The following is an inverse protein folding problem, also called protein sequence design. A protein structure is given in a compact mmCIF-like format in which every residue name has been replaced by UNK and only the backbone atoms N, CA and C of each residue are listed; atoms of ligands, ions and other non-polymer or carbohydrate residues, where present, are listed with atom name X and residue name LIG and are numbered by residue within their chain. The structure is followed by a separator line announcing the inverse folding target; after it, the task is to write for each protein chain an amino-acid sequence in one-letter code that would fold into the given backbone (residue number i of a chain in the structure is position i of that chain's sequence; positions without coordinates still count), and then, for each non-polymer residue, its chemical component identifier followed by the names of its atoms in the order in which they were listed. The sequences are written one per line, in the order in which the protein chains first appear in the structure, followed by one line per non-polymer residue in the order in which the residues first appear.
data_IF_330723655785
#
_entry.id   IF_330723655785
#
_cell.length_a   1.000
_cell.length_b   1.000
_cell.length_c   1.000
_cell.angle_alpha   90.00
_cell.angle_beta   90.00
_cell.angle_gamma   90.00
#
_symmetry.space_group_name_H-M   'P 1'
#
loop_
_entity.id
_entity.type
_entity.pdbx_description
1 polymer ?
#
# COMPACT_ATOMS: atom_id res chain seq x y z
N UNK A 1 27.26 -12.06 8.23
CA UNK A 1 25.85 -12.12 8.17
C UNK A 1 25.42 -11.90 9.96
N UNK A 2 24.13 -11.24 9.34
CA UNK A 2 22.72 -10.70 10.43
C UNK A 2 22.17 -12.38 11.21
N UNK A 3 22.00 -12.17 12.89
CA UNK A 3 21.23 -12.81 13.05
C UNK A 3 20.26 -12.45 13.51
N UNK A 4 19.59 -11.46 13.64
CA UNK A 4 18.69 -10.72 14.20
C UNK A 4 19.01 -9.11 12.69
N UNK A 5 17.72 -9.12 13.13
CA UNK A 5 17.41 -7.20 12.84
C UNK A 5 17.78 -5.86 13.25
N UNK A 6 18.20 -6.56 14.69
CA UNK A 6 18.46 -5.15 15.73
C UNK A 6 19.12 -4.15 15.27
N UNK A 7 20.38 -4.73 14.29
CA UNK A 7 21.22 -3.76 13.36
C UNK A 7 20.69 -2.42 12.32
N UNK A 8 18.96 -2.91 12.06
CA UNK A 8 18.32 -2.56 11.21
C UNK A 8 17.09 -1.45 11.71
N UNK A 9 16.75 -1.24 12.48
CA UNK A 9 16.04 -0.97 13.36
C UNK A 9 15.90 0.88 13.49
N UNK A 10 14.93 1.56 12.87
CA UNK A 10 14.86 3.14 12.53
C UNK A 10 14.82 3.88 13.81
N UNK A 11 15.36 4.55 14.96
CA UNK A 11 14.94 5.06 15.93
C UNK A 11 13.41 5.36 15.80
N UNK A 12 12.91 5.02 16.35
CA UNK A 12 11.54 5.56 16.51
C UNK A 12 11.22 6.89 16.80
N UNK A 13 11.86 7.40 17.86
CA UNK A 13 12.35 8.86 18.08
C UNK A 13 12.44 9.86 17.04
N UNK A 14 13.03 9.70 16.16
CA UNK A 14 12.71 10.27 14.87
C UNK A 14 11.37 10.54 14.00
N UNK A 15 9.88 9.78 14.37
CA UNK A 15 8.96 10.47 13.56
C UNK A 15 7.99 11.10 14.68
N UNK A 16 8.70 11.50 16.29
CA UNK A 16 8.09 12.68 16.57
C UNK A 16 8.28 13.64 16.22
N UNK A 17 9.25 14.25 15.08
CA UNK A 17 9.37 15.33 14.20
C UNK A 17 7.98 15.64 13.82
N UNK A 18 7.42 16.78 13.56
CA UNK A 18 6.36 17.41 13.23
C UNK A 18 6.75 17.57 11.79
N UNK A 19 5.64 17.15 11.17
CA UNK A 19 5.94 18.01 9.30
C UNK A 19 6.12 18.93 9.29
N UNK A 20 6.90 19.59 8.66
CA UNK A 20 7.53 20.89 8.83
C UNK A 20 6.30 21.82 8.30
N UNK A 21 5.78 22.71 8.68
CA UNK A 21 5.31 23.69 9.13
C UNK A 21 5.54 24.76 7.22
N UNK A 22 5.35 24.42 6.41
CA UNK A 22 5.77 24.93 5.07
C UNK A 22 4.54 25.32 5.05
N UNK A 23 4.90 26.72 4.92
CA UNK A 23 3.78 27.72 4.04
C UNK A 23 3.42 27.68 3.16
N UNK A 24 3.98 26.74 2.01
CA UNK A 24 3.93 25.70 0.54
C UNK A 24 3.15 24.60 0.44
N UNK A 25 3.19 24.07 1.67
CA UNK A 25 2.01 23.08 1.94
C UNK A 25 0.62 23.44 1.73
N UNK A 26 0.38 24.27 0.96
CA UNK A 26 -1.21 24.65 1.26
C UNK A 26 -1.78 23.86 -0.30
N UNK A 27 -1.26 23.11 -1.39
CA UNK A 27 -1.55 22.37 -1.83
C UNK A 27 -0.87 20.79 -2.10
N UNK A 28 -1.48 19.87 -2.03
CA UNK A 28 -1.00 18.45 -2.04
C UNK A 28 -1.55 17.76 -3.28
N UNK A 29 -1.37 16.51 -4.00
CA UNK A 29 -1.88 15.92 -4.90
C UNK A 29 -2.75 14.51 -4.17
N UNK A 30 -4.27 14.09 -4.02
CA UNK A 30 -4.30 13.16 -3.93
C UNK A 30 -4.57 11.83 -4.61
N UNK A 31 -4.73 12.14 -5.87
CA UNK A 31 -5.00 11.48 -7.23
C UNK A 31 -4.42 12.20 -8.53
N UNK A 32 -4.48 11.38 -9.81
CA UNK A 32 -3.66 11.83 -10.49
C UNK A 32 -4.16 10.49 -12.00
N UNK A 33 -5.34 10.35 -12.38
CA UNK A 33 -5.14 9.32 -13.72
C UNK A 33 -5.97 10.58 -14.85
N UNK A 34 -5.37 11.11 -15.76
CA UNK A 34 -6.21 11.17 -17.33
C UNK A 34 -5.78 10.16 -18.41
N UNK A 35 -6.92 9.73 -18.85
CA UNK A 35 -6.82 8.82 -20.25
C UNK A 35 -6.93 9.99 -21.56
N UNK A 36 -6.19 10.05 -22.52
CA UNK A 36 -5.50 10.75 -23.88
C UNK A 36 -7.30 10.65 -23.86
N UNK A 37 -7.76 12.32 -24.30
CA UNK A 37 -9.09 13.09 -24.58
C UNK A 37 -10.47 12.99 -24.02
N UNK A 38 -9.92 13.15 -22.53
CA UNK A 38 -11.12 13.98 -21.69
C UNK A 38 -10.53 14.79 -20.96
N UNK A 39 -11.35 15.84 -20.00
CA UNK A 39 -10.84 16.83 -19.01
C UNK A 39 -9.66 16.30 -18.09
N UNK A 40 -8.57 16.96 -18.01
CA UNK A 40 -7.81 16.51 -16.69
C UNK A 40 -8.08 17.21 -15.36
N UNK A 41 -8.20 16.27 -14.56
CA UNK A 41 -8.50 16.74 -13.17
C UNK A 41 -7.20 17.05 -12.13
N UNK A 42 -7.40 17.68 -11.44
CA UNK A 42 -6.57 17.08 -10.27
C UNK A 42 -7.34 17.88 -8.66
N UNK A 43 -6.73 16.98 -7.94
CA UNK A 43 -7.69 17.25 -6.96
C UNK A 43 -6.36 17.07 -5.34
N UNK A 44 -6.70 18.35 -5.17
CA UNK A 44 -5.86 19.57 -4.01
C UNK A 44 -6.19 19.73 -2.47
N UNK A 45 -5.78 19.57 -1.70
CA UNK A 45 -5.99 20.03 -0.43
C UNK A 45 -5.60 21.53 0.14
N UNK A 46 -6.58 22.43 -0.01
CA UNK A 46 -6.41 23.96 0.78
C UNK A 46 -6.24 24.02 1.82
N UNK A 47 -5.65 25.30 2.29
CA UNK A 47 -5.09 25.68 3.64
C UNK A 47 -5.33 24.43 4.56
N UNK A 48 -4.85 23.25 5.02
CA UNK A 48 -4.93 22.41 5.44
C UNK A 48 -3.77 22.35 6.64
N UNK A 49 -3.98 21.98 8.24
CA UNK A 49 -2.97 21.75 8.99
C UNK A 49 -2.76 20.61 8.54
N UNK A 50 -1.17 20.07 8.45
CA UNK A 50 -0.67 19.14 7.58
C UNK A 50 -0.19 18.19 8.46
N UNK A 51 -0.45 17.73 9.90
CA UNK A 51 -0.61 16.71 10.75
C UNK A 51 -1.78 16.79 11.16
N UNK A 52 -3.15 16.92 10.98
CA UNK A 52 -4.21 17.11 11.44
C UNK A 52 -5.35 16.49 9.76
N UNK A 53 -6.20 15.80 10.23
CA UNK A 53 -7.05 15.14 9.36
C UNK A 53 -8.81 16.43 9.28
N UNK A 54 -9.38 16.39 8.20
CA UNK A 54 -10.76 16.94 7.84
C UNK A 54 -10.51 18.37 8.26
N UNK A 55 -9.00 19.07 8.07
CA UNK A 55 -9.01 20.62 8.17
C UNK A 55 -8.66 21.24 7.09
N UNK A 56 -8.86 22.47 6.38
CA UNK A 56 -9.17 23.25 5.44
C UNK A 56 -9.98 22.94 3.93
N UNK A 57 -10.00 23.02 2.63
CA UNK A 57 -10.73 22.90 1.88
C UNK A 57 -10.08 21.59 1.00
N UNK A 58 -11.35 21.04 -0.10
CA UNK A 58 -10.86 19.57 -0.90
C UNK A 58 -10.69 20.55 -2.04
N UNK A 59 -10.46 20.45 -3.41
CA UNK A 59 -10.70 20.99 -4.73
C UNK A 59 -10.56 19.87 -5.48
N UNK A 60 -11.71 19.75 -6.29
CA UNK A 60 -11.89 18.97 -7.72
C UNK A 60 -11.37 19.98 -8.89
N UNK A 61 -9.92 20.09 -9.21
CA UNK A 61 -10.06 20.93 -10.60
C UNK A 61 -9.74 20.41 -11.44
N UNK A 62 -10.74 20.38 -12.75
CA UNK A 62 -10.81 20.22 -13.99
C UNK A 62 -10.61 21.19 -14.83
N UNK A 63 -10.11 21.05 -15.39
CA UNK A 63 -9.53 21.58 -16.89
C UNK A 63 -9.46 20.81 -18.32
N UNK A 64 -9.66 21.04 -19.30
CA UNK A 64 -9.83 21.07 -21.00
C UNK A 64 -9.23 21.74 -21.24
N UNK A 65 -8.25 21.45 -22.65
CA UNK A 65 -7.95 22.04 -24.03
C UNK A 65 -8.96 23.20 -23.97
N UNK A 66 -8.59 24.08 -24.44
CA UNK A 66 -8.96 25.34 -25.03
C UNK A 66 -8.50 25.24 -26.16
N UNK A 67 -9.55 25.26 -27.29
CA UNK A 67 -9.37 25.16 -28.56
C UNK A 67 -9.10 26.90 -29.08
N UNK A 68 -10.21 27.76 -28.77
CA UNK A 68 -10.47 28.98 -28.87
C UNK A 68 -9.66 29.72 -28.44
N UNK A 69 -8.79 29.18 -27.66
CA UNK A 69 -7.18 29.78 -26.53
C UNK A 69 -6.52 29.79 -26.73
N UNK A 70 -5.68 29.16 -27.46
CA UNK A 70 -4.17 28.58 -27.88
C UNK A 70 -3.36 28.32 -26.34
N UNK A 71 -2.75 29.67 -26.11
CA UNK A 71 -2.31 30.20 -24.95
C UNK A 71 -2.38 30.53 -23.96
N UNK A 72 -3.81 29.54 -23.66
CA UNK A 72 -4.59 29.63 -22.37
C UNK A 72 -3.45 28.46 -21.18
N UNK A 73 -3.42 29.27 -19.94
CA UNK A 73 -2.78 28.43 -18.96
C UNK A 73 -3.29 26.70 -18.75
N UNK A 74 -4.21 26.64 -19.19
CA UNK A 74 -4.86 25.32 -18.82
C UNK A 74 -4.58 24.05 -20.41
N UNK A 75 -3.94 25.00 -21.19
CA UNK A 75 -3.63 24.46 -22.33
C UNK A 75 -1.61 24.17 -22.34
N UNK A 76 -1.48 24.82 -21.31
CA UNK A 76 0.29 25.07 -20.92
C UNK A 76 0.37 24.06 -19.87
N UNK A 77 -0.53 23.75 -19.28
CA UNK A 77 -0.54 22.38 -18.04
C UNK A 77 -0.32 21.89 -19.32
N UNK A 78 -1.78 21.15 -19.69
CA UNK A 78 -1.71 19.76 -20.93
C UNK A 78 -1.22 19.63 -21.69
N UNK A 79 0.07 20.30 -22.07
CA UNK A 79 1.27 20.52 -22.96
C UNK A 79 2.56 19.69 -22.18
N UNK A 80 2.57 20.00 -20.64
CA UNK A 80 3.35 19.49 -20.00
C UNK A 80 4.07 17.96 -20.14
N UNK A 81 4.44 17.42 -20.48
CA UNK A 81 4.90 15.68 -20.17
C UNK A 81 4.65 15.58 -18.90
N UNK A 82 3.79 14.20 -19.18
CA UNK A 82 3.27 13.46 -17.48
C UNK A 82 4.82 12.83 -17.27
N UNK A 83 4.93 12.99 -15.70
CA UNK A 83 6.33 12.87 -15.21
C UNK A 83 6.82 13.27 -14.13
N UNK A 84 7.30 12.85 -12.71
CA UNK A 84 7.16 12.65 -11.68
C UNK A 84 8.15 14.32 -11.62
N UNK A 85 7.29 14.88 -11.14
CA UNK A 85 7.79 16.79 -10.54
C UNK A 85 7.56 17.94 -11.59
N UNK A 86 7.71 18.00 -12.53
CA UNK A 86 7.08 19.20 -13.81
C UNK A 86 6.12 19.46 -13.52
N UNK A 87 4.80 18.39 -14.00
CA UNK A 87 3.82 18.74 -14.43
C UNK A 87 2.81 19.43 -13.06
N UNK A 88 3.08 18.60 -11.77
CA UNK A 88 2.44 18.89 -10.13
C UNK A 88 2.73 20.11 -10.09
N UNK A 89 3.94 20.54 -10.33
CA UNK A 89 4.39 22.12 -9.42
C UNK A 89 3.79 23.06 -10.68
N UNK A 90 3.85 22.86 -11.65
CA UNK A 90 3.00 24.01 -12.58
C UNK A 90 1.59 24.05 -12.10
N UNK A 91 1.00 23.06 -11.99
CA UNK A 91 -0.09 22.69 -11.66
C UNK A 91 -0.39 23.07 -9.83
N UNK A 92 0.06 22.99 -8.87
CA UNK A 92 -0.32 23.94 -7.75
C UNK A 92 0.34 25.09 -8.06
N UNK A 93 1.16 25.49 -8.88
CA UNK A 93 1.39 27.43 -8.73
C UNK A 93 -0.08 27.75 -9.47
N UNK A 94 -0.51 27.15 -10.74
CA UNK A 94 -1.69 27.19 -11.37
C UNK A 94 -2.93 27.77 -10.11
N UNK A 95 -3.18 26.63 -9.29
CA UNK A 95 -4.03 26.58 -8.42
C UNK A 95 -3.96 28.04 -7.68
N UNK A 96 -2.65 27.95 -6.92
CA UNK A 96 -2.52 29.22 -5.93
C UNK A 96 -2.67 30.37 -6.65
N UNK A 97 -1.62 29.97 -7.67
CA UNK A 97 -1.32 31.65 -8.19
C UNK A 97 -2.61 32.78 -8.86
N UNK A 98 -3.32 31.78 -9.50
CA UNK A 98 -4.66 32.34 -10.68
C UNK A 98 -5.79 31.88 -10.36
N UNK A 99 -6.36 30.34 -10.07
CA UNK A 99 -7.34 29.49 -9.10
C UNK A 99 -8.04 30.06 -8.52
N UNK A 100 -7.46 30.09 -6.86
CA UNK A 100 -8.06 30.72 -5.63
C UNK A 100 -7.86 32.02 -5.56
N UNK A 101 -7.42 33.03 -5.97
CA UNK A 101 -7.88 34.27 -5.93
C UNK A 101 -9.22 34.58 -6.84
N UNK A 102 -9.51 33.93 -7.68
CA UNK A 102 -10.77 34.18 -8.31
C UNK A 102 -11.93 33.15 -7.84
N UNK A 103 -11.75 32.09 -7.18
CA UNK A 103 -13.02 31.04 -6.51
C UNK A 103 -13.78 31.77 -6.06
N UNK A 104 -15.26 32.14 -5.96
CA UNK A 104 -16.22 32.78 -5.35
C UNK A 104 -16.89 31.95 -4.30
N UNK A 105 -16.27 30.49 -4.00
CA UNK A 105 -16.44 30.07 -3.06
C UNK A 105 -16.11 28.78 -3.17
N UNK A 106 -15.65 28.25 -1.38
CA UNK A 106 -15.08 26.86 -1.04
C UNK A 106 -15.97 26.17 -0.09
N UNK A 107 -16.37 24.78 -0.19
CA UNK A 107 -16.79 24.39 -0.08
C UNK A 107 -15.74 23.59 1.54
N UNK A 108 -16.04 23.75 2.75
CA UNK A 108 -14.58 22.95 3.52
C UNK A 108 -14.77 21.34 3.71
N UNK A 109 -13.87 20.79 3.76
CA UNK A 109 -13.73 19.67 4.63
C UNK A 109 -15.16 19.34 5.62
N UNK A 110 -15.79 18.05 5.32
CA UNK A 110 -15.56 16.39 4.49
C UNK A 110 -16.01 17.07 3.01
N UNK A 111 -16.51 18.08 2.83
CA UNK A 111 -17.17 18.07 1.69
C UNK A 111 -16.12 18.67 0.20
N UNK A 112 -15.90 18.37 -0.86
CA UNK A 112 -15.37 18.79 -2.11
C UNK A 112 -15.53 19.57 -2.75
N UNK A 113 -15.20 20.64 -3.28
CA UNK A 113 -15.17 21.93 -4.48
C UNK A 113 -14.85 21.65 -5.57
N UNK A 114 -16.02 21.20 -6.66
CA UNK A 114 -15.49 21.03 -7.98
C UNK A 114 -15.31 22.34 -8.20
N UNK A 115 -14.21 22.74 -9.37
CA UNK A 115 -13.55 23.77 -10.36
C UNK A 115 -13.71 23.63 -11.70
N UNK A 116 -14.42 24.12 -12.14
CA UNK A 116 -13.86 23.86 -14.10
C UNK A 116 -13.26 25.50 -14.24
N UNK A 117 -11.85 25.53 -14.40
CA UNK A 117 -11.28 26.30 -15.46
C UNK A 117 -11.60 26.44 -16.71
N UNK A 118 -11.08 27.66 -17.05
CA UNK A 118 -11.84 28.29 -18.85
C UNK A 118 -11.16 29.44 -18.67
N UNK A 119 -10.30 29.55 -19.43
CA UNK A 119 -9.89 31.10 -20.39
C UNK A 119 -11.05 31.56 -21.27
N UNK A 120 -11.58 32.50 -21.07
CA UNK A 120 -12.62 33.46 -22.17
C UNK A 120 -12.17 34.54 -22.62
N UNK A 121 -11.77 34.94 -23.93
CA UNK A 121 -11.52 36.44 -24.20
C UNK A 121 -10.12 36.86 -23.13
N UNK A 122 -9.00 35.86 -23.39
CA UNK A 122 -7.98 35.62 -22.88
C UNK A 122 -7.84 35.78 -21.00
N UNK A 123 -9.43 36.25 -20.31
CA UNK A 123 -9.39 35.61 -18.78
C UNK A 123 -9.46 34.94 -18.55
N UNK A 124 -9.26 34.08 -17.33
CA UNK A 124 -9.58 32.75 -16.47
C UNK A 124 -10.66 32.87 -15.66
N UNK A 125 -11.52 32.57 -16.34
CA UNK A 125 -13.02 32.14 -15.66
C UNK A 125 -12.58 30.90 -15.52
N UNK A 126 -14.38 30.64 -13.33
CA UNK A 126 -14.27 29.38 -12.87
C UNK A 126 -15.69 29.38 -12.72
N UNK A 127 -16.33 27.65 -13.22
CA UNK A 127 -17.53 27.89 -12.49
C UNK A 127 -17.14 26.98 -11.38
N UNK A 128 -18.01 26.99 -9.83
CA UNK A 128 -17.82 26.50 -8.77
C UNK A 128 -18.79 25.71 -8.54
N UNK A 129 -18.60 24.43 -7.70
CA UNK A 129 -20.25 23.43 -7.22
C UNK A 129 -19.80 22.19 -6.10
N UNK A 130 -20.29 22.10 -5.33
CA UNK A 130 -20.00 20.92 -4.33
C UNK A 130 -19.97 19.55 -5.26
N UNK A 131 -18.60 18.63 -5.15
CA UNK A 131 -17.98 17.86 -5.96
C UNK A 131 -18.95 16.36 -5.39
N UNK A 132 -19.87 15.90 -5.23
CA UNK A 132 -20.47 14.69 -4.45
C UNK A 132 -19.70 13.52 -4.64
N UNK A 133 -18.77 13.35 -5.81
CA UNK A 133 -18.42 12.38 -6.36
C UNK A 133 -17.19 12.31 -5.61
N UNK A 134 -16.28 13.39 -5.77
CA UNK A 134 -15.13 13.52 -5.03
C UNK A 134 -15.50 13.12 -3.42
N UNK A 135 -16.77 13.65 -2.79
CA UNK A 135 -17.19 12.76 -1.56
C UNK A 135 -17.23 11.66 -1.34
N UNK A 136 -15.89 11.02 -0.13
CA UNK A 136 -15.95 9.77 0.40
C UNK A 136 -17.40 9.23 1.11
N UNK A 137 -17.79 8.18 0.56
CA UNK A 137 -18.99 7.66 1.29
C UNK A 137 -18.77 6.55 2.36
N UNK A 138 -18.45 7.37 3.46
CA UNK A 138 -17.91 6.19 4.56
C UNK A 138 -19.42 5.61 4.94
N UNK A 139 -18.40 4.28 5.64
CA UNK A 139 -19.68 2.80 6.05
C UNK A 139 -19.70 3.09 7.57
N UNK A 140 -21.09 3.12 8.35
CA UNK A 140 -21.09 2.22 9.75
C UNK A 140 -20.69 1.48 9.84
N UNK A 141 -19.98 1.82 11.42
CA UNK A 141 -19.37 0.21 11.65
C UNK A 141 -20.16 -0.83 11.39
N UNK A 142 -20.20 -2.35 10.93
CA UNK A 142 -21.37 -3.46 10.98
C UNK A 142 -21.19 -4.21 12.41
N UNK A 143 -22.25 -4.50 12.89
CA UNK A 143 -22.84 -5.05 13.82
C UNK A 143 -21.60 -6.49 14.37
N UNK A 144 -21.00 -6.98 13.36
CA UNK A 144 -19.94 -7.86 14.06
C UNK A 144 -18.62 -7.70 14.33
N UNK A 145 -18.62 -6.13 14.35
CA UNK A 145 -17.36 -5.33 14.29
C UNK A 145 -17.67 -4.57 15.60
N UNK A 146 -18.57 -4.72 16.59
CA UNK A 146 -18.92 -3.95 17.38
C UNK A 146 -17.88 -3.52 18.56
N UNK A 147 -17.38 -5.29 18.59
CA UNK A 147 -16.82 -5.23 19.43
C UNK A 147 -14.92 -4.80 19.73
N UNK A 148 -14.60 -4.45 18.37
CA UNK A 148 -13.27 -4.03 17.91
C UNK A 148 -13.47 -2.38 18.50
N UNK A 149 -12.52 -1.63 18.96
CA UNK A 149 -11.79 -0.83 19.69
C UNK A 149 -11.99 0.70 18.42
N UNK A 150 -12.47 1.36 19.26
CA UNK A 150 -12.78 2.73 18.51
C UNK A 150 -12.13 4.00 18.32
N UNK A 151 -11.80 4.67 17.72
CA UNK A 151 -10.93 6.24 17.91
C UNK A 151 -11.33 7.20 16.90
N UNK A 152 -11.47 8.42 17.28
CA UNK A 152 -11.75 9.36 16.40
C UNK A 152 -10.67 9.85 15.71
N UNK A 153 -10.94 10.03 14.56
CA UNK A 153 -10.01 10.70 13.54
C UNK A 153 -9.21 12.11 14.01
N UNK A 154 -10.33 12.84 14.59
CA UNK A 154 -9.31 13.90 15.50
C UNK A 154 -8.38 13.50 16.64
N UNK A 155 -8.16 12.35 16.77
CA UNK A 155 -7.44 12.41 18.00
C UNK A 155 -6.41 11.74 17.38
N UNK A 156 -5.72 11.73 16.08
CA UNK A 156 -4.57 11.10 15.12
C UNK A 156 -3.89 12.44 14.90
N UNK A 157 -2.68 12.28 15.34
CA UNK A 157 -1.57 13.25 14.59
C UNK A 157 -0.59 12.67 13.32
N UNK A 158 -1.23 13.13 12.09
CA UNK A 158 -0.38 12.44 11.15
C UNK A 158 1.45 12.91 10.95
N UNK A 159 1.69 11.98 10.54
CA UNK A 159 3.37 11.99 10.64
C UNK A 159 4.27 11.91 9.80
N UNK A 160 3.62 11.12 8.93
CA UNK A 160 3.96 10.98 7.73
C UNK A 160 3.31 9.89 6.56
N UNK A 161 3.34 10.34 5.39
CA UNK A 161 3.02 9.26 4.27
C UNK A 161 3.74 7.80 4.51
N UNK A 162 3.44 6.82 4.42
CA UNK A 162 3.78 5.91 4.06
C UNK A 162 3.75 4.59 2.30
N UNK A 163 2.51 4.97 2.47
CA UNK A 163 2.01 4.29 0.84
C UNK A 163 1.00 5.56 0.73
N UNK A 164 -0.19 5.76 -0.82
CA UNK A 164 -0.99 6.79 -0.85
C UNK A 164 -2.24 6.30 0.15
N UNK A 165 -2.43 5.46 0.45
CA UNK A 165 -3.48 5.17 1.42
C UNK A 165 -2.91 5.22 2.91
N UNK A 166 -1.97 4.97 3.00
CA UNK A 166 -1.32 4.46 4.44
C UNK A 166 -0.54 5.75 5.21
N UNK A 167 -0.74 6.40 6.63
CA UNK A 167 -0.15 7.18 6.77
C UNK A 167 0.51 6.61 8.08
N UNK A 168 1.38 6.79 8.60
CA UNK A 168 2.45 6.93 10.02
C UNK A 168 1.13 7.90 11.30
N UNK A 169 0.71 8.05 12.01
CA UNK A 169 -0.18 8.22 12.82
C UNK A 169 0.69 8.75 14.59
N UNK A 170 0.51 9.20 15.01
CA UNK A 170 0.39 9.42 16.29
C UNK A 170 -0.82 9.02 17.42
N UNK A 171 -1.34 8.11 18.21
CA UNK A 171 -1.91 8.46 19.20
C UNK A 171 -1.42 7.79 20.23
N UNK A 172 -2.00 8.95 21.67
CA UNK A 172 -1.56 8.80 22.51
C UNK A 172 -0.13 8.49 22.76
N UNK A 173 0.93 9.76 22.13
CA UNK A 173 2.28 9.65 22.05
C UNK A 173 2.97 8.43 21.29
N UNK A 174 2.09 7.77 20.69
CA UNK A 174 2.72 5.92 19.97
C UNK A 174 2.75 5.84 18.37
N UNK A 175 3.31 5.67 18.06
CA UNK A 175 3.30 5.18 16.35
C UNK A 175 2.29 4.20 16.01
N UNK A 176 1.22 4.81 15.09
CA UNK A 176 0.66 3.66 14.26
C UNK A 176 0.77 4.03 12.71
N UNK A 177 0.39 2.69 12.16
CA UNK A 177 -0.22 2.79 11.10
C UNK A 177 -1.77 3.05 10.83
N UNK A 178 -2.13 4.36 10.12
CA UNK A 178 -3.16 4.33 9.74
C UNK A 178 -4.05 4.28 8.13
N UNK A 179 -4.20 2.98 7.88
CA UNK A 179 -4.62 2.86 6.78
C UNK A 179 -6.30 3.35 6.59
N UNK A 180 -6.78 4.14 5.06
CA UNK A 180 -8.03 4.77 5.23
C UNK A 180 -8.04 4.62 3.63
N UNK A 181 -9.79 4.85 3.40
CA UNK A 181 -9.95 4.50 2.10
C UNK A 181 -9.79 5.57 1.24
N UNK A 182 -10.20 5.64 -0.20
CA UNK A 182 -9.85 6.63 -1.46
C UNK A 182 -10.99 6.37 -1.30
N UNK A 183 -11.67 7.18 -2.63
CA UNK A 183 -13.18 7.57 -3.40
C UNK A 183 -13.36 5.98 -3.74
N UNK A 184 -14.62 5.43 -3.48
CA UNK A 184 -15.01 4.46 -4.10
C UNK A 184 -14.22 2.81 -3.03
N UNK A 185 -13.22 2.75 -2.72
CA UNK A 185 -12.89 1.90 -1.60
C UNK A 185 -13.42 1.94 -0.40
N UNK A 186 -14.20 2.59 0.25
CA UNK A 186 -14.67 2.21 1.53
C UNK A 186 -15.40 0.85 1.86
N UNK A 187 -15.51 0.44 0.97
CA UNK A 187 -16.72 -1.13 1.17
C UNK A 187 -15.39 -2.75 1.27
N UNK A 188 -13.98 -2.05 0.23
CA UNK A 188 -12.97 -2.86 0.59
C UNK A 188 -12.45 -2.22 2.07
N UNK A 189 -12.20 -1.43 2.48
CA UNK A 189 -11.42 -1.27 3.88
C UNK A 189 -12.42 -1.75 4.66
N UNK A 190 -13.78 -2.16 4.86
CA UNK A 190 -14.55 -3.21 5.90
C UNK A 190 -14.06 -4.11 5.49
N UNK A 191 -14.42 -5.26 4.54
CA UNK A 191 -13.82 -6.15 3.80
C UNK A 191 -12.28 -6.52 4.49
N UNK A 192 -11.33 -5.78 4.65
CA UNK A 192 -10.26 -5.68 5.34
C UNK A 192 -10.07 -6.28 6.39
N UNK A 193 -10.73 -4.86 7.07
CA UNK A 193 -10.92 -5.02 8.58
C UNK A 193 -11.65 -6.43 9.60
N UNK A 194 -12.61 -6.92 8.26
CA UNK A 194 -13.74 -7.73 9.02
C UNK A 194 -12.29 -9.07 8.92
N UNK A 195 -11.92 -9.24 7.33
CA UNK A 195 -10.62 -10.48 7.34
C UNK A 195 -9.78 -11.05 8.71
N UNK A 196 -9.09 -9.18 8.88
CA UNK A 196 -7.97 -9.13 10.17
C UNK A 196 -8.68 -9.59 11.41
N UNK A 197 -9.92 -8.67 11.38
CA UNK A 197 -10.42 -9.37 12.74
C UNK A 197 -10.54 -10.91 13.17
N UNK A 198 -11.06 -11.76 12.51
CA UNK A 198 -11.59 -12.97 12.04
C UNK A 198 -9.91 -14.00 12.34
N UNK A 199 -9.09 -12.87 11.97
CA UNK A 199 -7.48 -13.47 12.19
C UNK A 199 -6.76 -13.01 13.18
N UNK A 200 -7.55 -12.26 13.79
CA UNK A 200 -7.03 -11.41 14.95
C UNK A 200 -6.27 -13.00 16.10
N UNK A 201 -6.08 -14.04 16.61
CA UNK A 201 -5.73 -14.62 16.82
C UNK A 201 -4.43 -15.29 16.28
N UNK A 202 -4.27 -15.04 15.26
CA UNK A 202 -2.65 -15.29 14.25
C UNK A 202 -1.68 -14.56 14.57
N UNK A 203 -0.17 -14.96 15.02
CA UNK A 203 0.64 -13.98 15.27
C UNK A 203 1.48 -13.92 14.02
N UNK A 204 1.28 -14.28 12.82
CA UNK A 204 1.39 -13.90 12.05
C UNK A 204 0.61 -13.49 10.72
N UNK A 205 -0.29 -12.76 11.20
CA UNK A 205 -0.82 -12.09 10.57
C UNK A 205 -1.23 -10.64 11.64
N UNK A 206 -1.06 -9.57 10.61
CA UNK A 206 -1.08 -7.55 11.97
C UNK A 206 -2.39 -7.83 12.16
N UNK A 207 -2.03 -7.15 13.55
CA UNK A 207 -3.17 -7.01 14.52
C UNK A 207 -4.10 -5.96 13.91
N UNK A 208 -5.15 -5.96 14.33
CA UNK A 208 -6.14 -5.19 13.99
C UNK A 208 -6.28 -4.19 15.28
N UNK A 209 -5.93 -2.80 15.53
CA UNK A 209 -5.59 -1.49 16.31
C UNK A 209 -7.19 -1.66 17.29
N UNK A 210 -7.36 -0.82 15.77
CA UNK A 210 -8.76 -0.01 16.17
C UNK A 210 -9.04 0.47 14.90
N UNK A 211 -10.44 0.68 15.18
CA UNK A 211 -11.29 1.34 14.06
C UNK A 211 -11.31 2.82 14.00
N UNK A 212 -10.71 3.10 13.09
CA UNK A 212 -10.73 5.04 13.14
C UNK A 212 -12.21 5.70 12.56
N UNK A 213 -12.51 6.50 13.56
CA UNK A 213 -14.06 7.04 12.77
C UNK A 213 -14.18 8.60 12.70
N UNK A 214 -15.38 8.72 12.43
CA UNK A 214 -15.39 10.50 11.92
C UNK A 214 -16.50 10.74 13.38
N UNK A 215 -15.76 12.05 13.71
CA UNK A 215 -15.97 12.54 15.27
C UNK A 215 -17.75 12.18 14.99
N UNK A 216 -18.26 13.04 14.43
CA UNK A 216 -19.67 13.64 14.08
C UNK A 216 -20.16 12.40 14.06
N UNK A 217 -20.25 11.21 13.08
CA UNK A 217 -21.10 10.58 12.29
C UNK A 217 -20.77 8.98 12.94
N UNK A 218 -20.09 8.95 13.67
CA UNK A 218 -19.33 7.06 14.04
C UNK A 218 -19.13 6.00 13.05
N UNK A 219 -18.50 7.14 11.75
CA UNK A 219 -18.66 6.24 10.73
C UNK A 219 -17.15 5.63 10.19
N UNK A 220 -16.91 4.41 9.63
CA UNK A 220 -15.70 4.13 9.44
C UNK A 220 -14.62 5.04 8.71
N UNK A 221 -13.58 5.78 9.14
CA UNK A 221 -12.68 6.51 8.35
C UNK A 221 -11.24 5.32 7.60
N UNK A 222 -11.40 4.34 8.22
CA UNK A 222 -10.07 3.31 8.07
C UNK A 222 -9.64 2.88 9.41
N UNK A 223 -8.54 2.86 9.30
CA UNK A 223 -8.14 1.49 10.30
C UNK A 223 -6.42 1.69 11.08
N UNK A 224 -6.20 1.57 12.55
CA UNK A 224 -5.15 1.42 12.86
C UNK A 224 -4.20 0.08 12.86
N UNK A 225 -3.19 0.03 12.38
CA UNK A 225 -2.45 -1.16 12.94
C UNK A 225 -1.17 -0.91 13.57
N UNK A 226 -0.12 -1.47 13.93
CA UNK A 226 0.68 -1.50 14.78
C UNK A 226 1.63 -0.74 13.84
N UNK A 227 2.67 0.17 14.07
CA UNK A 227 3.92 0.19 12.94
C UNK A 227 5.02 -0.37 12.98
N UNK A 228 5.17 -0.99 12.22
CA UNK A 228 6.69 -1.97 12.08
C UNK A 228 7.95 -1.11 12.01
N UNK A 229 9.03 -0.68 12.65
CA UNK A 229 10.36 0.22 12.59
C UNK A 229 10.95 -0.09 11.13
N UNK A 230 11.24 -1.83 11.16
CA UNK A 230 12.06 -2.30 10.33
C UNK A 230 11.61 -2.25 8.93
N UNK A 231 10.06 -1.82 8.91
CA UNK A 231 9.41 -1.58 7.19
C UNK A 231 9.41 -3.21 6.52
N UNK A 232 8.75 -3.41 5.87
CA UNK A 232 8.48 -4.87 4.95
C UNK A 232 10.22 -5.47 4.66
N UNK A 233 9.67 -6.68 4.24
CA UNK A 233 10.99 -8.10 3.98
C UNK A 233 11.56 -7.30 2.88
N UNK A 234 11.07 -6.84 1.89
CA UNK A 234 11.74 -6.91 0.88
C UNK A 234 12.69 -5.13 1.17
N UNK A 235 12.74 -4.13 2.19
CA UNK A 235 13.45 -3.14 2.58
C UNK A 235 14.34 -3.30 3.52
N UNK A 236 13.85 -4.53 4.79
CA UNK A 236 14.64 -5.52 5.76
C UNK A 236 16.01 -5.97 4.85
N UNK A 237 15.64 -6.87 3.53
CA UNK A 237 16.69 -7.17 2.60
C UNK A 237 17.45 -6.69 2.03
N UNK A 238 16.97 -5.67 1.68
CA UNK A 238 17.69 -4.36 0.89
C UNK A 238 18.92 -3.56 1.97
N UNK A 239 18.46 -3.26 3.51
CA UNK A 239 19.16 -2.90 3.97
C UNK A 239 20.17 -3.90 4.53
N UNK A 240 19.33 -5.18 5.26
CA UNK A 240 20.86 -5.71 5.93
C UNK A 240 21.60 -6.52 4.46
N UNK A 241 21.45 -6.15 3.04
CA UNK A 241 22.66 -6.25 1.82
C UNK A 241 23.50 -4.90 2.19
N UNK A 242 23.09 -4.17 2.41
CA UNK A 242 24.09 -2.78 2.29
C UNK A 242 24.87 -2.57 3.60
N UNK A 243 23.99 -3.42 5.49
CA UNK A 243 24.37 -2.83 5.88
C UNK A 243 25.79 -4.51 5.88
N UNK A 244 26.05 -4.96 5.44
CA UNK A 244 27.23 -6.25 5.11
C UNK A 244 28.15 -5.93 4.41
N UNK A 245 27.86 -4.27 3.50
CA UNK A 245 28.69 -4.20 2.22
C UNK A 245 28.46 -5.19 1.00
N UNK A 246 27.31 -5.43 1.03
CA UNK A 246 27.13 -6.24 -0.48
C UNK A 246 26.02 -5.71 -1.33
N UNK A 247 26.57 -5.85 -2.71
CA UNK A 247 26.32 -5.61 -4.35
C UNK A 247 24.50 -6.15 -4.39
N UNK A 248 24.05 -6.08 -5.04
CA UNK A 248 23.11 -6.99 -5.86
C UNK A 248 23.36 -8.15 -6.76
N UNK A 249 24.84 -8.07 -7.35
CA UNK A 249 25.19 -9.00 -7.72
C UNK A 249 25.90 -10.49 -6.80
N UNK A 250 26.59 -10.03 -6.43
CA UNK A 250 27.19 -10.44 -5.17
C UNK A 250 26.40 -12.23 -4.41
N UNK A 251 26.74 -12.98 -4.11
CA UNK A 251 26.59 -14.52 -4.22
C UNK A 251 26.80 -14.94 -2.62
N UNK A 252 26.80 -13.82 -1.78
CA UNK A 252 26.62 -13.99 -0.51
C UNK A 252 25.14 -13.23 0.00
N UNK A 253 25.13 -14.04 1.38
CA UNK A 253 24.08 -13.71 1.84
C UNK A 253 24.27 -12.63 3.17
N UNK A 254 22.90 -11.73 3.20
CA UNK A 254 23.24 -10.52 4.78
C UNK A 254 22.85 -11.43 5.66
N UNK A 255 22.18 -12.52 5.90
CA UNK A 255 21.11 -12.99 6.72
C UNK A 255 21.58 -14.42 6.76
N UNK A 256 21.41 -14.81 8.17
CA UNK A 256 22.07 -16.33 8.55
C UNK A 256 20.48 -17.37 7.93
N UNK A 257 20.57 -19.11 7.65
CA UNK A 257 20.00 -19.63 7.26
C UNK A 257 19.03 -19.46 8.13
N UNK A 258 19.41 -19.51 9.11
CA UNK A 258 18.25 -19.57 10.47
C UNK A 258 16.90 -18.81 11.04
N UNK A 259 17.27 -17.46 10.80
CA UNK A 259 16.49 -16.44 10.25
C UNK A 259 15.69 -16.34 9.08
N UNK A 260 16.11 -16.64 7.59
CA UNK A 260 16.04 -16.70 6.69
C UNK A 260 14.47 -17.68 6.85
N UNK A 261 14.99 -19.27 7.47
CA UNK A 261 14.27 -20.12 7.72
C UNK A 261 12.79 -20.02 8.54
N UNK A 262 13.37 -18.89 9.39
CA UNK A 262 12.08 -18.33 10.81
C UNK A 262 11.24 -18.00 9.75
N UNK A 263 11.69 -16.50 9.01
CA UNK A 263 10.50 -15.91 8.29
C UNK A 263 9.84 -16.49 7.37
N UNK A 264 10.48 -17.75 6.40
CA UNK A 264 9.45 -18.52 5.73
C UNK A 264 8.28 -19.77 6.16
N UNK A 265 9.08 -19.90 7.17
CA UNK A 265 7.94 -20.71 8.66
C UNK A 265 6.62 -19.58 9.10
N UNK A 266 7.10 -18.42 9.32
CA UNK A 266 6.01 -17.74 9.98
C UNK A 266 4.90 -17.08 8.38
N UNK A 267 5.23 -16.95 7.51
CA UNK A 267 4.68 -16.40 6.43
C UNK A 267 3.89 -17.39 5.98
N UNK A 268 4.83 -18.78 5.91
CA UNK A 268 3.76 -19.72 5.12
C UNK A 268 2.57 -20.15 6.36
N UNK A 269 2.83 -20.20 7.54
CA UNK A 269 1.74 -20.35 8.76
C UNK A 269 0.99 -19.11 8.94
N UNK A 270 1.23 -17.34 8.15
CA UNK A 270 -0.09 -16.66 7.89
C UNK A 270 -1.01 -16.99 6.93
N UNK A 271 0.08 -17.55 5.92
CA UNK A 271 -0.78 -18.12 4.54
C UNK A 271 -1.79 -18.94 4.98
N UNK A 272 -1.32 -20.43 6.08
CA UNK A 272 -2.36 -21.51 6.53
C UNK A 272 -3.57 -20.62 7.26
N UNK A 273 -3.37 -19.67 8.24
CA UNK A 273 -4.33 -19.31 8.96
C UNK A 273 -5.12 -18.39 8.06
N UNK A 274 -4.38 -17.84 7.21
CA UNK A 274 -5.51 -17.34 5.67
C UNK A 274 -6.37 -17.81 5.38
N UNK A 275 -5.81 -18.93 4.52
CA UNK A 275 -6.60 -20.01 4.20
C UNK A 275 -8.14 -21.04 5.05
N UNK A 276 -7.15 -21.03 6.30
CA UNK A 276 -8.26 -21.95 6.63
C UNK A 276 -9.74 -20.88 7.28
N UNK A 277 -10.00 -19.85 6.87
CA UNK A 277 -11.29 -18.95 6.57
C UNK A 277 -11.46 -19.03 5.03
N UNK A 278 -10.96 -19.47 4.25
CA UNK A 278 -11.17 -19.58 2.93
C UNK A 278 -11.03 -18.37 1.94
N UNK A 279 -10.60 -17.58 2.72
CA UNK A 279 -9.81 -16.08 1.99
C UNK A 279 -8.06 -16.68 1.66
N UNK A 280 -8.21 -16.18 0.43
CA UNK A 280 -7.06 -15.71 -0.65
C UNK A 280 -6.52 -14.40 -0.70
N UNK A 281 -4.94 -14.12 -0.74
CA UNK A 281 -4.12 -12.95 -0.49
C UNK A 281 -4.74 -12.43 -1.97
N UNK A 282 -3.77 -13.10 -2.59
CA UNK A 282 -3.88 -12.74 -4.63
C UNK A 282 -2.58 -11.89 -4.74
N UNK A 283 -1.53 -11.62 -3.81
CA UNK A 283 -0.53 -10.88 -3.76
C UNK A 283 0.28 -11.37 -2.57
N UNK A 284 0.80 -11.95 -2.69
CA UNK A 284 2.03 -12.75 -1.63
C UNK A 284 3.22 -12.11 -2.60
N UNK A 285 3.66 -11.04 -1.31
CA UNK A 285 5.41 -10.84 -1.83
C UNK A 285 5.84 -10.00 -0.77
N UNK A 286 7.03 -9.94 -1.23
CA UNK A 286 8.13 -9.26 0.03
C UNK A 286 7.58 -7.61 0.69
N UNK A 287 6.98 -6.90 -0.06
CA UNK A 287 6.61 -5.89 0.34
C UNK A 287 4.98 -5.49 1.11
N UNK A 288 4.58 -6.74 0.82
CA UNK A 288 3.25 -7.65 2.14
C UNK A 288 3.71 -8.05 2.81
N UNK A 289 4.93 -8.18 3.64
CA UNK A 289 5.35 -9.03 4.85
C UNK A 289 6.27 -8.04 5.41
N UNK A 290 5.39 -7.12 6.92
CA UNK A 290 6.20 -6.27 8.20
C UNK A 290 6.78 -7.27 8.71
N UNK A 291 8.58 -6.72 9.20
CA UNK A 291 8.88 -7.56 10.28
C UNK A 291 8.87 -6.48 11.24
N UNK A 292 8.19 -7.36 12.33
CA UNK A 292 8.73 -6.50 14.11
C UNK A 292 9.74 -6.62 14.90
N UNK A 293 9.82 -5.84 15.35
CA UNK A 293 11.13 -5.11 16.00
C UNK A 293 12.14 -6.46 16.60
N UNK A 294 11.39 -7.66 17.14
CA UNK A 294 11.42 -8.94 17.76
C UNK A 294 11.53 -9.93 16.57
N UNK A 295 12.21 -9.06 15.29
CA UNK A 295 12.20 -10.09 13.85
C UNK A 295 11.53 -11.04 13.57
N UNK A 296 9.66 -11.06 13.69
CA UNK A 296 8.69 -12.14 13.39
C UNK A 296 8.28 -11.08 12.30
N UNK A 297 7.71 -12.53 11.22
CA UNK A 297 7.35 -12.16 9.87
C UNK A 297 6.05 -12.33 10.63
N UNK A 298 4.87 -11.05 10.10
CA UNK A 298 3.79 -10.76 9.89
C UNK A 298 3.23 -9.94 8.42
N UNK A 299 2.33 -11.09 8.09
CA UNK A 299 1.00 -10.88 6.52
C UNK A 299 0.16 -9.13 6.99
N UNK A 300 0.44 -8.47 5.91
CA UNK A 300 -0.29 -7.56 5.79
C UNK A 300 -0.96 -7.45 4.62
N UNK A 301 -2.02 -6.82 4.32
CA UNK A 301 -2.57 -6.18 2.98
C UNK A 301 -3.68 -7.69 2.48
N UNK A 302 -4.65 -7.85 2.87
CA UNK A 302 -5.61 -8.99 2.50
C UNK A 302 -6.81 -8.56 1.52
N UNK A 303 -6.65 -7.43 0.93
CA UNK A 303 -7.28 -7.47 -0.44
C UNK A 303 -6.16 -7.27 -1.82
N UNK A 304 -6.34 -7.91 -2.67
CA UNK A 304 -5.92 -7.51 -3.94
C UNK A 304 -6.51 -6.61 -4.43
N UNK A 305 -5.91 -5.58 -4.94
CA UNK A 305 -6.41 -4.91 -5.81
C UNK A 305 -5.86 -4.95 -7.12
N UNK A 306 -4.40 -5.81 -7.64
CA UNK A 306 -4.27 -6.17 -8.93
C UNK A 306 -3.28 -7.21 -8.57
N UNK A 307 -2.49 -7.55 -9.28
CA UNK A 307 -1.69 -8.35 -9.46
C UNK A 307 -0.05 -7.79 -9.68
N UNK A 308 0.59 -8.68 -8.69
CA UNK A 308 2.19 -8.61 -9.16
C UNK A 308 2.90 -9.47 -10.30
N UNK A 309 3.02 -9.36 -10.89
CA UNK A 309 3.42 -9.92 -12.43
C UNK A 309 4.29 -10.89 -11.80
N UNK A 310 5.77 -10.43 -11.18
CA UNK A 310 6.86 -11.45 -10.75
C UNK A 310 6.47 -12.06 -9.44
N UNK A 311 5.56 -11.98 -9.00
CA UNK A 311 4.68 -13.26 -8.20
C UNK A 311 3.14 -14.01 -8.35
N UNK A 312 2.76 -13.57 -9.59
CA UNK A 312 1.56 -14.16 -10.29
C UNK A 312 1.97 -15.46 -11.31
N UNK A 313 0.91 -16.76 -10.26
CA UNK A 313 1.28 -17.62 -11.09
C UNK A 313 0.67 -17.84 -12.70
N UNK A 314 0.95 -18.67 -13.38
CA UNK A 314 0.93 -19.09 -14.85
C UNK A 314 -0.57 -18.61 -15.27
N UNK A 315 -1.80 -19.45 -14.56
CA UNK A 315 -2.62 -19.19 -14.70
C UNK A 315 -3.63 -18.29 -14.47
N UNK A 316 -2.86 -16.96 -13.31
CA UNK A 316 -3.46 -16.03 -12.90
C UNK A 316 -2.98 -14.92 -13.99
N UNK A 317 -1.23 -14.76 -14.65
CA UNK A 317 -1.49 -14.34 -15.70
C UNK A 317 -2.50 -14.54 -17.12
N UNK A 318 -2.68 -15.95 -17.18
CA UNK A 318 -3.55 -16.18 -18.67
C UNK A 318 -4.92 -15.31 -18.57
N UNK A 319 -5.50 -15.41 -16.72
CA UNK A 319 -6.95 -15.28 -16.86
C UNK A 319 -6.65 -13.50 -16.52
N UNK A 320 -5.88 -12.98 -16.03
CA UNK A 320 -6.01 -11.46 -15.86
C UNK A 320 -5.46 -11.06 -17.16
N UNK A 321 -4.56 -11.54 -18.18
CA UNK A 321 -4.91 -11.05 -20.18
C UNK A 321 -5.89 -11.40 -20.47
N UNK A 322 -7.10 -11.74 -20.15
CA UNK A 322 -8.21 -12.40 -20.43
C UNK A 322 -9.45 -11.39 -19.89
N UNK A 323 -8.55 -10.28 -18.96
CA UNK A 323 -9.42 -9.43 -18.35
C UNK A 323 -10.55 -10.04 -17.70
N UNK A 324 -10.02 -11.37 -17.12
CA UNK A 324 -11.31 -11.50 -15.55
C UNK A 324 -11.32 -11.28 -14.45
N UNK A 325 -12.15 -11.04 -14.01
CA UNK A 325 -12.55 -10.19 -12.77
C UNK A 325 -11.41 -10.51 -11.75
N UNK A 326 -11.11 -10.08 -10.97
CA UNK A 326 -9.60 -10.04 -10.15
C UNK A 326 -9.87 -11.52 -9.41
N UNK A 327 -11.69 -11.46 -8.88
CA UNK A 327 -11.94 -12.06 -7.21
C UNK A 327 -11.67 -13.71 -7.93
N UNK A 328 -11.68 -13.91 -9.51
CA UNK A 328 -11.75 -15.28 -10.41
C UNK A 328 -10.30 -15.81 -10.64
N UNK A 329 -9.26 -14.75 -9.58
CA UNK A 329 -7.99 -14.88 -9.89
C UNK A 329 -7.67 -15.85 -8.38
N UNK A 330 -8.32 -15.21 -7.85
CA UNK A 330 -7.63 -15.83 -6.15
C UNK A 330 -8.28 -16.89 -5.91
N UNK A 331 -7.10 -17.90 -5.86
CA UNK A 331 -6.99 -19.63 -5.19
C UNK A 331 -6.15 -19.61 -4.44
N UNK A 332 -6.14 -20.71 -3.63
CA UNK A 332 -4.75 -21.71 -2.38
C UNK A 332 -3.99 -21.70 -3.49
N UNK A 333 -4.03 -22.41 -4.48
CA UNK A 333 -3.10 -22.58 -5.88
C UNK A 333 -1.97 -21.98 -6.37
N UNK A 334 -2.94 -20.53 -6.51
CA UNK A 334 -2.24 -19.17 -6.61
C UNK A 334 -1.60 -18.64 -5.24
N UNK A 335 -1.99 -18.74 -4.37
CA UNK A 335 -1.11 -18.13 -3.19
C UNK A 335 -0.04 -19.00 -2.68
N UNK A 336 -0.23 -20.28 -3.17
CA UNK A 336 0.91 -21.36 -3.08
C UNK A 336 2.04 -20.99 -4.18
N UNK A 337 2.00 -20.55 -5.38
CA UNK A 337 3.07 -20.23 -6.49
C UNK A 337 3.45 -19.35 -5.81
N UNK A 338 2.89 -18.09 -5.20
CA UNK A 338 3.26 -16.54 -4.81
C UNK A 338 4.10 -17.09 -3.64
N UNK A 339 3.45 -17.45 -2.59
CA UNK A 339 4.63 -18.64 -1.18
C UNK A 339 5.67 -18.65 -2.19
N UNK A 340 5.35 -19.58 -3.06
CA UNK A 340 6.92 -20.64 -3.72
C UNK A 340 7.71 -18.94 -3.97
N UNK A 341 7.75 -18.17 -4.88
CA UNK A 341 8.56 -17.22 -5.34
C UNK A 341 8.68 -16.81 -4.28
N UNK A 342 7.90 -16.36 -3.22
CA UNK A 342 8.76 -15.27 -1.66
C UNK A 342 9.84 -16.47 -0.79
N UNK A 343 9.47 -17.70 -0.86
CA UNK A 343 10.54 -18.77 -0.31
C UNK A 343 11.88 -18.69 -0.85
N UNK A 344 11.86 -18.48 -2.14
CA UNK A 344 12.87 -18.83 -3.09
C UNK A 344 13.94 -17.38 -2.97
N UNK A 345 13.02 -16.47 -2.99
CA UNK A 345 13.73 -15.00 -2.57
C UNK A 345 14.58 -14.98 -1.19
N UNK A 346 13.65 -15.30 -0.28
CA UNK A 346 13.86 -15.40 0.96
C UNK A 346 15.39 -16.29 1.01
N UNK A 347 15.41 -17.60 -0.15
CA UNK A 347 16.66 -18.33 0.23
C UNK A 347 18.12 -17.47 -0.60
N UNK A 348 17.65 -16.71 -1.70
CA UNK A 348 18.62 -16.36 -2.46
C UNK A 348 19.11 -14.80 -2.20
N UNK A 349 17.90 -14.29 -1.26
CA UNK A 349 18.30 -12.53 -1.11
C UNK A 349 17.88 -11.63 -1.92
N UNK A 350 18.14 -12.06 -3.05
CA UNK A 350 18.06 -11.10 -4.66
C UNK A 350 16.93 -10.82 -4.55
N UNK A 351 16.44 -9.17 -4.78
CA UNK A 351 15.28 -8.30 -5.44
C UNK A 351 14.74 -8.30 -6.75
N UNK A 352 15.49 -8.86 -7.74
CA UNK A 352 15.06 -9.09 -8.57
C UNK A 352 15.05 -10.46 -9.08
N UNK A 353 13.81 -11.10 -9.65
CA UNK A 353 13.65 -12.32 -9.70
C UNK A 353 14.03 -12.65 -11.69
N UNK A 354 14.30 -13.64 -12.48
CA UNK A 354 14.12 -13.82 -13.51
C UNK A 354 13.18 -14.81 -12.93
N UNK A 355 12.19 -14.98 -13.99
CA UNK A 355 10.81 -15.29 -14.05
C UNK A 355 10.86 -16.55 -14.86
N UNK A 356 10.83 -17.82 -15.21
CA UNK A 356 10.42 -18.47 -13.50
C UNK A 356 11.53 -18.58 -12.69
N UNK A 357 12.03 -17.93 -11.49
CA UNK A 357 13.46 -18.58 -10.89
C UNK A 357 13.46 -20.39 -11.03
N UNK A 358 15.00 -19.50 -11.08
CA UNK A 358 16.16 -20.92 -11.25
C UNK A 358 16.61 -21.29 -10.64
N UNK A 359 17.10 -21.90 -9.75
CA UNK A 359 18.43 -22.57 -8.89
C UNK A 359 19.69 -22.23 -9.87
N UNK A 360 20.52 -21.67 -9.69
CA UNK A 360 21.85 -21.23 -10.27
C UNK A 360 23.12 -22.45 -9.70
N UNK A 361 23.93 -22.41 -10.33
CA UNK A 361 25.52 -23.36 -9.55
C UNK A 361 26.28 -21.74 -8.38
N UNK A 362 25.88 -22.76 -7.00
CA UNK A 362 26.40 -22.09 -5.83
C UNK A 362 25.01 -22.05 -4.66
N UNK A 363 23.85 -22.26 -5.13
CA UNK A 363 22.65 -22.58 -4.45
C UNK A 363 23.17 -24.04 -3.68
N UNK A 364 23.47 -24.62 -3.66
CA UNK A 364 24.25 -25.75 -3.06
C UNK A 364 24.05 -25.27 -1.37
N UNK A 365 24.59 -24.09 -0.89
CA UNK A 365 24.81 -24.09 0.35
C UNK A 365 22.80 -23.84 1.16
N UNK A 366 21.83 -23.66 -0.13
CA UNK A 366 20.37 -23.95 0.20
C UNK A 366 20.09 -25.63 0.43
N UNK A 367 19.50 -26.10 1.58
CA UNK A 367 19.37 -27.63 1.49
C UNK A 367 18.33 -27.83 0.47
N UNK A 368 18.77 -28.57 -0.04
CA UNK A 368 18.03 -29.92 -1.25
C UNK A 368 16.62 -29.95 -0.78
N UNK A 369 16.19 -30.19 0.74
CA UNK A 369 15.21 -30.27 0.82
C UNK A 369 14.23 -29.31 0.57
N UNK A 370 14.68 -28.11 0.67
CA UNK A 370 14.00 -26.73 0.65
C UNK A 370 13.97 -26.36 -0.70
N UNK A 371 15.11 -26.13 -1.52
CA UNK A 371 14.80 -26.18 -2.93
C UNK A 371 13.56 -26.77 -3.37
N UNK A 372 13.88 -28.35 -3.14
CA UNK A 372 12.29 -29.32 -3.37
C UNK A 372 11.13 -28.72 -2.79
N UNK A 373 11.29 -28.62 -1.90
CA UNK A 373 9.82 -27.71 -1.42
C UNK A 373 9.22 -26.47 -2.63
N UNK A 374 10.39 -25.42 -2.68
CA UNK A 374 9.75 -24.40 -3.46
C UNK A 374 9.60 -24.78 -5.18
N UNK A 375 10.49 -25.80 -5.18
CA UNK A 375 9.77 -26.17 -7.22
C UNK A 375 8.71 -26.79 -7.16
N UNK A 376 8.05 -27.40 -5.96
CA UNK A 376 6.58 -28.30 -6.23
C UNK A 376 5.89 -27.06 -5.72
N UNK A 377 6.11 -25.90 -4.99
CA UNK A 377 5.50 -24.89 -4.95
C UNK A 377 5.04 -24.08 -5.96
N UNK A 378 6.04 -24.04 -7.10
CA UNK A 378 6.54 -23.13 -8.65
C UNK A 378 5.63 -24.48 -9.98
N UNK A 379 5.12 -25.39 -9.33
CA UNK A 379 4.62 -26.56 -10.46
C UNK A 379 3.77 -25.62 -11.80
N UNK A 380 4.47 -25.72 -12.55
CA UNK A 380 3.04 -24.92 -13.33
C UNK A 380 1.14 -25.16 -13.75
N UNK A 381 1.40 -26.77 -13.24
CA UNK A 381 -0.01 -27.08 -13.17
C UNK A 381 -0.03 -26.50 -11.89
N UNK A 382 -1.65 -26.30 -11.29
CA UNK A 382 -1.91 -25.85 -9.86
C UNK A 382 -2.40 -26.58 -9.20
N UNK A 383 -2.77 -28.20 -9.93
CA UNK A 383 -3.45 -29.66 -9.09
C UNK A 383 -2.26 -29.95 -8.51
N UNK A 384 -0.67 -29.72 -8.87
CA UNK A 384 -0.04 -30.43 -8.51
C UNK A 384 0.78 -29.38 -7.79
N UNK A 385 0.50 -28.41 -7.20
CA UNK A 385 1.30 -27.43 -5.90
C UNK A 385 0.65 -28.42 -4.43
N UNK A 386 1.13 -28.31 -3.26
CA UNK A 386 0.73 -28.58 -2.36
C UNK A 386 -0.28 -27.59 -1.45
N UNK A 387 -0.80 -28.01 -0.87
CA UNK A 387 -1.52 -26.84 -0.20
C UNK A 387 -0.20 -26.07 1.01
N UNK A 388 -0.94 -24.89 1.40
CA UNK A 388 -0.07 -24.09 2.58
C UNK A 388 0.36 -25.14 3.76
N UNK A 389 -0.80 -25.85 4.23
CA UNK A 389 -0.51 -25.93 5.49
C UNK A 389 0.58 -27.67 5.23
N UNK A 390 0.62 -28.18 4.12
CA UNK A 390 1.55 -29.25 3.70
C UNK A 390 2.36 -28.78 2.85
N UNK A 391 2.85 -27.26 2.77
CA UNK A 391 4.06 -26.31 3.07
C UNK A 391 4.61 -26.33 4.47
N UNK A 392 3.91 -26.06 5.48
CA UNK A 392 4.35 -25.54 6.37
C UNK A 392 4.76 -26.40 6.80
N UNK A 393 4.18 -28.12 7.18
CA UNK A 393 4.64 -29.18 7.69
C UNK A 393 6.25 -29.63 6.87
N UNK A 394 6.41 -29.62 5.86
CA UNK A 394 7.81 -29.48 5.18
C UNK A 394 8.94 -28.97 5.99
N UNK A 395 8.14 -27.45 6.11
CA UNK A 395 9.23 -26.39 6.74
C UNK A 395 9.35 -26.85 7.95
N UNK A 396 8.69 -27.40 9.02
CA UNK A 396 9.15 -27.20 10.18
C UNK A 396 9.97 -28.82 10.44
N UNK A 397 9.94 -29.65 9.72
CA UNK A 397 10.54 -31.45 9.60
C UNK A 397 11.60 -31.05 10.14
N UNK A 398 12.63 -30.26 10.07
CA UNK A 398 13.93 -29.69 10.29
C UNK A 398 14.17 -29.22 11.84
N UNK A 399 13.77 -29.26 12.69
CA UNK A 399 14.24 -28.34 14.15
C UNK A 399 14.71 -29.77 14.93
N UNK A 400 14.87 -31.33 14.37
CA UNK A 400 15.34 -32.37 15.31
C UNK A 400 16.84 -32.36 14.92
#
# INVERSE_FOLDING_TARGET
MLNDITPLLKDVRTIQKRLPDNPKFKLSFEYMEGFPGRDETALVCFDSVSDEYDTGYMLNVAYKRNEDEPDAKENEILDKPMGIGDKEAVVLDFIEDDLIPIIPHLYPRPSVTGVTAQTVAGKLTTTTFEDINAIVQYRPIPEHLSHVPTVPVADLRRCNMLSPEVDIVLWEERPYAFKWPLVDTVDEIVAEITTIDRLSRSPHIVDLVAIVTAKQTGHIRGFLLPYFPAGNLDHVISIGRKHEDLDDDTDQYAFNWDLRLSWARQITHGVVDLHSISTFNGDIKGSNVLVSSAGTAVLIDFLSQGITEAFSAPEVMAKYDANEPLQNLLTGPADVYSLGVLLWRLADEKIRVSLPPVWRQGDEKIPLWYREIVDKCLASDESARPSSKEVLKLLAREIS
#
